data_IF_014030363892
#
_entry.id   IF_014030363892
#
_cell.length_a   1.000
_cell.length_b   1.000
_cell.length_c   1.000
_cell.angle_alpha   90.00
_cell.angle_beta   90.00
_cell.angle_gamma   90.00
#
_symmetry.space_group_name_H-M   'P 1'
#
loop_
_entity.id
_entity.type
_entity.pdbx_description
1 polymer ?
#
# COMPACT_ATOMS: atom_id res chain seq x y z
N UNK A 1 -1.32 -9.70 16.12
CA UNK A 1 -0.85 -8.51 16.20
C UNK A 1 0.44 -8.74 15.54
N UNK A 2 0.62 -8.56 14.25
CA UNK A 2 1.67 -8.17 13.12
C UNK A 2 3.10 -7.35 13.66
N UNK A 3 4.23 -8.16 13.65
CA UNK A 3 5.53 -7.10 13.89
C UNK A 3 6.36 -7.81 12.77
N UNK A 4 6.41 -7.04 11.44
CA UNK A 4 7.31 -7.18 10.99
C UNK A 4 8.50 -6.24 10.78
N UNK A 5 9.55 -6.84 10.48
CA UNK A 5 11.16 -6.36 10.85
C UNK A 5 11.35 -5.10 9.99
N UNK A 6 11.09 -4.01 9.84
CA UNK A 6 11.71 -2.77 8.96
C UNK A 6 13.60 -2.86 8.99
N UNK A 7 13.73 -2.82 8.01
CA UNK A 7 15.60 -3.04 8.02
C UNK A 7 16.32 -4.37 7.85
N UNK A 8 15.77 -5.36 7.95
CA UNK A 8 15.89 -6.90 7.59
C UNK A 8 15.51 -7.55 6.36
N UNK A 9 16.60 -8.31 5.46
CA UNK A 9 15.91 -9.02 4.32
C UNK A 9 15.19 -10.27 4.85
N UNK A 10 15.02 -10.20 6.08
CA UNK A 10 13.73 -11.54 6.70
C UNK A 10 12.73 -10.64 6.94
N UNK A 11 11.24 -11.20 6.45
CA UNK A 11 10.22 -10.87 7.50
C UNK A 11 10.07 -11.53 8.47
N UNK A 12 9.91 -11.08 9.47
CA UNK A 12 9.50 -12.20 10.73
C UNK A 12 7.77 -11.97 10.82
N UNK A 13 7.15 -12.86 11.34
CA UNK A 13 5.94 -13.02 11.80
C UNK A 13 5.49 -13.41 12.96
N UNK A 14 4.69 -12.78 13.79
CA UNK A 14 4.57 -12.87 14.93
C UNK A 14 3.38 -12.34 15.21
N UNK A 15 2.45 -14.08 15.83
CA UNK A 15 0.90 -13.99 16.25
C UNK A 15 1.48 -13.81 17.58
N UNK A 16 0.90 -12.50 18.77
CA UNK A 16 0.91 -12.46 20.02
C UNK A 16 -0.86 -12.44 19.75
N UNK A 17 -1.36 -13.12 20.83
CA UNK A 17 -2.62 -13.18 21.25
C UNK A 17 -3.19 -12.46 22.27
N UNK A 18 -4.66 -12.17 22.38
CA UNK A 18 -4.76 -10.67 22.70
C UNK A 18 -5.37 -11.30 24.22
N UNK A 19 -5.93 -12.89 24.13
CA UNK A 19 -6.25 -13.46 25.71
C UNK A 19 -5.34 -14.66 26.10
N UNK A 20 -5.21 -14.42 27.47
CA UNK A 20 -4.53 -15.82 28.22
C UNK A 20 -4.84 -17.02 27.52
N UNK A 21 -4.41 -17.75 26.98
CA UNK A 21 -4.79 -18.95 26.71
C UNK A 21 -4.53 -19.58 25.19
N UNK A 22 -4.46 -18.23 24.20
CA UNK A 22 -4.04 -18.78 22.77
C UNK A 22 -2.58 -18.85 22.48
N UNK A 23 -2.33 -19.65 21.71
CA UNK A 23 -0.86 -19.78 21.40
C UNK A 23 -0.38 -18.70 20.60
N UNK A 24 1.07 -18.45 21.12
CA UNK A 24 2.20 -17.52 20.37
C UNK A 24 2.34 -18.32 19.30
N UNK A 25 2.86 -17.80 18.09
CA UNK A 25 3.15 -18.32 17.21
C UNK A 25 4.01 -17.48 16.17
N UNK A 26 4.91 -17.98 15.97
CA UNK A 26 6.27 -16.95 15.29
C UNK A 26 6.85 -18.06 14.10
N UNK A 27 6.38 -17.29 12.89
CA UNK A 27 6.50 -17.81 11.39
C UNK A 27 7.24 -16.86 11.11
N UNK A 28 8.77 -17.19 9.85
CA UNK A 28 9.23 -16.44 8.96
C UNK A 28 9.26 -16.86 7.78
N UNK A 29 8.34 -15.30 7.40
CA UNK A 29 7.67 -15.48 5.49
C UNK A 29 8.78 -15.00 4.61
N UNK A 30 9.63 -15.92 4.57
CA UNK A 30 10.38 -15.78 2.73
C UNK A 30 11.80 -14.63 3.02
N UNK A 31 12.48 -14.29 2.02
CA UNK A 31 13.33 -12.98 2.21
C UNK A 31 13.02 -12.79 1.37
N UNK A 32 13.72 -11.18 1.31
CA UNK A 32 14.05 -10.52 0.11
C UNK A 32 15.44 -10.28 -0.04
N UNK A 33 15.63 -9.64 -1.68
CA UNK A 33 17.14 -9.81 -1.19
C UNK A 33 17.96 -8.17 -1.44
N UNK A 34 17.13 -7.59 -0.63
CA UNK A 34 17.47 -6.52 -0.21
C UNK A 34 16.68 -6.44 1.29
N UNK A 35 17.11 -5.19 1.97
CA UNK A 35 16.30 -4.27 3.33
C UNK A 35 14.46 -4.47 2.88
N UNK A 36 14.08 -4.56 3.63
CA UNK A 36 12.40 -4.42 3.62
C UNK A 36 12.01 -2.88 4.49
N UNK A 37 11.64 -2.41 3.73
CA UNK A 37 11.33 -1.13 4.07
C UNK A 37 9.87 -0.19 4.51
N UNK A 38 9.54 -1.34 3.77
CA UNK A 38 7.71 -1.26 3.97
C UNK A 38 6.96 -2.81 4.59
N UNK A 39 5.89 -2.71 4.98
CA UNK A 39 4.78 -3.53 5.08
C UNK A 39 3.46 -2.80 5.13
N UNK A 40 2.20 -4.19 4.99
CA UNK A 40 0.78 -3.57 4.95
C UNK A 40 0.25 -4.95 5.00
N UNK A 41 -0.57 -4.65 5.71
CA UNK A 41 -1.31 -6.20 5.66
C UNK A 41 -2.86 -5.89 5.18
N UNK A 42 -3.00 -6.65 4.51
CA UNK A 42 -4.91 -6.57 3.52
C UNK A 42 -5.52 -7.86 3.64
N UNK A 43 -6.81 -8.05 4.83
CA UNK A 43 -7.44 -9.09 4.99
C UNK A 43 -6.56 -10.13 5.36
N UNK A 44 -6.28 -11.15 4.57
CA UNK A 44 -5.18 -12.52 5.02
C UNK A 44 -4.28 -12.42 4.26
N UNK A 45 -3.60 -11.31 3.53
CA UNK A 45 -2.63 -11.24 2.51
C UNK A 45 -1.91 -10.65 3.27
N UNK A 46 -0.41 -10.42 3.08
CA UNK A 46 0.91 -9.29 3.73
C UNK A 46 1.86 -8.88 2.67
N UNK A 47 1.98 -7.71 2.08
CA UNK A 47 2.35 -7.04 1.12
C UNK A 47 3.54 -6.21 2.00
N UNK A 48 5.04 -6.61 1.33
CA UNK A 48 5.99 -5.97 1.69
C UNK A 48 6.97 -5.06 0.45
N UNK A 49 7.52 -4.56 0.76
CA UNK A 49 7.99 -3.66 -0.36
C UNK A 49 9.64 -3.60 0.20
N UNK A 50 10.54 -3.77 -1.01
CA UNK A 50 11.91 -3.60 0.02
C UNK A 50 13.06 -2.73 -1.28
N UNK A 51 13.98 -2.33 -0.54
CA UNK A 51 15.29 -1.63 -1.39
C UNK A 51 15.94 -2.09 -2.69
N UNK A 52 15.04 -3.16 -3.03
CA UNK A 52 15.77 -4.12 -4.43
C UNK A 52 14.31 -3.41 -5.20
N UNK A 53 13.29 -2.70 -4.74
CA UNK A 53 12.52 -2.33 -5.73
C UNK A 53 11.45 -3.66 -6.03
N UNK A 54 11.00 -5.10 -5.47
CA UNK A 54 10.65 -5.60 -4.95
C UNK A 54 9.41 -5.57 -4.27
N UNK A 55 8.16 -5.75 -4.57
CA UNK A 55 7.56 -6.07 -3.74
C UNK A 55 6.65 -7.48 -4.39
N UNK A 56 6.72 -8.47 -2.91
CA UNK A 56 6.49 -9.14 -2.29
C UNK A 56 4.36 -8.94 -2.24
N UNK A 57 3.88 -10.02 -2.06
CA UNK A 57 2.68 -10.67 -1.87
C UNK A 57 2.60 -12.05 -0.78
N UNK A 58 2.47 -12.22 0.18
CA UNK A 58 2.70 -13.57 0.90
C UNK A 58 0.96 -13.88 1.26
N UNK A 59 0.71 -14.98 1.28
CA UNK A 59 -0.56 -15.13 2.05
C UNK A 59 -0.12 -15.31 3.57
N UNK A 60 -0.96 -15.00 4.89
CA UNK A 60 -1.02 -14.82 6.30
C UNK A 60 -1.40 -16.05 6.81
N UNK A 61 -1.86 -16.99 6.30
CA UNK A 61 -2.71 -18.66 6.64
C UNK A 61 -1.44 -19.50 6.54
N UNK A 62 -0.43 -19.96 5.75
CA UNK A 62 0.86 -20.81 5.65
C UNK A 62 1.59 -19.81 5.33
N UNK A 63 1.90 -18.71 5.26
CA UNK A 63 2.83 -17.96 4.33
C UNK A 63 3.64 -18.56 3.06
N UNK A 64 3.07 -18.76 2.27
CA UNK A 64 3.67 -18.45 0.96
C UNK A 64 3.99 -17.77 0.39
N UNK A 65 4.48 -17.50 -0.91
CA UNK A 65 4.85 -16.15 -1.17
C UNK A 65 3.67 -15.87 -2.61
N UNK A 66 2.96 -16.01 -2.78
CA UNK A 66 1.64 -15.69 -3.39
C UNK A 66 1.70 -15.04 -5.20
N UNK A 67 2.58 -13.73 -4.96
CA UNK A 67 3.49 -12.93 -6.24
C UNK A 67 4.76 -12.45 -5.82
N UNK A 68 5.34 -11.85 -6.73
CA UNK A 68 6.40 -10.88 -6.94
C UNK A 68 6.39 -10.19 -7.70
N UNK A 69 6.44 -8.61 -7.51
CA UNK A 69 6.43 -7.56 -8.80
C UNK A 69 8.23 -6.48 -8.36
N UNK A 70 8.47 -6.70 -9.04
CA UNK A 70 9.92 -5.58 -9.20
C UNK A 70 9.32 -4.21 -10.55
N UNK A 71 9.20 -2.98 -9.67
CA UNK A 71 9.52 -1.69 -10.45
C UNK A 71 10.40 -2.15 -11.54
N UNK A 72 9.82 -2.11 -13.10
CA UNK A 72 10.66 -1.75 -13.85
C UNK A 72 11.83 -0.93 -13.79
N UNK A 73 12.21 -0.37 -13.22
CA UNK A 73 13.13 0.96 -12.51
C UNK A 73 14.13 0.87 -11.65
N UNK A 74 15.29 0.79 -11.19
CA UNK A 74 16.29 0.75 -10.30
C UNK A 74 15.76 1.64 -9.16
N UNK A 75 14.86 1.48 -7.93
CA UNK A 75 13.69 1.89 -7.25
C UNK A 75 13.75 1.18 -6.26
N UNK A 76 13.53 2.25 -4.77
CA UNK A 76 13.20 1.51 -3.63
C UNK A 76 11.95 1.50 -3.36
N UNK A 77 11.49 0.43 -3.10
CA UNK A 77 9.95 0.86 -2.36
C UNK A 77 9.55 1.37 -0.79
N UNK A 78 9.47 2.08 -0.62
CA UNK A 78 9.14 3.07 0.45
C UNK A 78 8.30 3.24 1.05
N UNK A 79 6.89 3.07 -0.04
CA UNK A 79 5.56 3.50 1.30
C UNK A 79 4.82 2.39 0.46
N UNK A 80 3.84 1.95 1.23
CA UNK A 80 2.54 0.64 0.94
C UNK A 80 1.67 1.28 1.55
N UNK A 81 0.17 1.55 0.79
CA UNK A 81 -0.84 1.78 1.56
C UNK A 81 -2.26 1.35 0.70
N UNK A 82 -3.39 0.80 1.49
CA UNK A 82 -4.41 0.26 1.22
C UNK A 82 -5.63 1.01 0.53
N UNK A 83 -5.86 0.91 -0.84
CA UNK A 83 -6.82 1.24 -1.18
C UNK A 83 -8.49 0.61 -1.35
N UNK A 84 -8.85 0.79 -0.37
CA UNK A 84 -10.14 -0.38 -0.08
C UNK A 84 -9.85 -1.43 -0.33
N UNK A 85 -10.86 -2.30 -0.50
CA UNK A 85 -10.87 -3.79 0.20
C UNK A 85 -9.89 -4.58 -0.93
N UNK A 86 -10.01 -4.34 -2.11
CA UNK A 86 -9.13 -5.04 -3.48
C UNK A 86 -7.80 -4.74 -3.83
N UNK A 87 -7.44 -2.99 -3.16
CA UNK A 87 -6.49 -2.13 -4.18
C UNK A 87 -5.30 -2.06 -3.22
N UNK A 88 -4.07 -1.81 -3.83
CA UNK A 88 -2.93 -1.45 -2.96
C UNK A 88 -2.12 -0.55 -3.76
N UNK A 89 -1.55 0.78 -3.07
CA UNK A 89 -0.39 1.46 -3.73
C UNK A 89 0.62 1.15 -3.08
N UNK A 90 1.32 1.34 -4.32
CA UNK A 90 3.46 1.10 -3.27
C UNK A 90 3.55 2.68 -4.18
N UNK A 91 4.53 3.05 -3.01
CA UNK A 91 5.62 4.38 -3.54
C UNK A 91 7.33 4.06 -3.45
N UNK A 92 7.45 4.44 -4.39
CA UNK A 92 9.27 4.14 -4.86
C UNK A 92 9.90 5.69 -4.84
N UNK A 93 11.19 5.51 -4.34
CA UNK A 93 12.19 6.09 -4.54
C UNK A 93 12.47 6.92 -5.45
N UNK A 94 11.72 6.34 -7.28
CA UNK A 94 11.69 7.02 -7.94
C UNK A 94 10.84 8.33 -8.58
N UNK A 95 10.05 8.41 -7.62
CA UNK A 95 8.86 9.33 -7.32
C UNK A 95 7.21 8.28 -8.19
N UNK A 96 7.63 7.54 -8.75
CA UNK A 96 6.24 7.10 -9.20
C UNK A 96 5.77 6.41 -7.98
N UNK A 97 4.01 6.05 -8.30
CA UNK A 97 2.96 5.21 -7.61
C UNK A 97 2.46 4.08 -8.64
N UNK A 98 3.05 3.29 -7.72
CA UNK A 98 1.67 2.02 -8.83
C UNK A 98 1.03 1.52 -7.82
N UNK A 99 -0.70 1.63 -8.31
CA UNK A 99 -2.09 1.06 -7.90
C UNK A 99 -2.23 -0.65 -8.38
N UNK A 100 -1.76 -1.44 -7.46
CA UNK A 100 -2.12 -3.00 -7.89
C UNK A 100 -3.66 -3.50 -7.32
N UNK A 101 -4.70 -4.09 -8.18
CA UNK A 101 -5.35 -5.19 -7.69
C UNK A 101 -4.82 -6.00 -7.23
N UNK A 102 -5.64 -6.48 -6.31
CA UNK A 102 -5.27 -7.73 -5.26
C UNK A 102 -5.88 -8.72 -4.96
N UNK A 103 -7.36 -8.23 -5.61
CA UNK A 103 -8.56 -9.46 -5.40
C UNK A 103 -8.47 -11.35 -5.84
N UNK A 104 -6.90 -11.35 -6.47
CA UNK A 104 -7.48 -12.30 -7.48
C UNK A 104 -5.80 -13.04 -6.61
N UNK A 105 -5.62 -12.20 -5.65
CA UNK A 105 -4.14 -12.77 -5.12
C UNK A 105 -2.71 -13.06 -5.62
N UNK A 106 -3.14 -11.95 -6.79
CA UNK A 106 -1.61 -11.60 -7.42
C UNK A 106 -1.52 -9.97 -7.32
N UNK A 107 -0.45 -9.72 -7.49
CA UNK A 107 -0.17 -8.24 -7.85
C UNK A 107 -0.57 -7.75 -9.25
N UNK A 108 -1.82 -7.51 -9.78
CA UNK A 108 -2.20 -7.01 -10.84
C UNK A 108 -1.81 -5.25 -10.91
N UNK A 109 -0.96 -4.64 -11.96
CA UNK A 109 -0.58 -3.23 -11.88
C UNK A 109 -2.08 -2.36 -12.83
N UNK A 110 -2.56 -1.54 -12.33
CA UNK A 110 -4.14 -1.38 -12.75
C UNK A 110 -3.64 0.06 -13.28
N UNK A 111 -3.17 1.31 -12.44
CA UNK A 111 -2.60 2.29 -12.32
C UNK A 111 -0.88 2.45 -12.32
N UNK A 112 0.11 3.09 -13.08
CA UNK A 112 0.98 3.85 -12.84
C UNK A 112 1.29 5.83 -12.73
N UNK A 113 1.94 5.83 -11.96
CA UNK A 113 1.42 7.76 -11.89
C UNK A 113 3.05 7.70 -11.73
N UNK A 114 3.83 9.00 -12.20
CA UNK A 114 4.59 9.78 -12.10
C UNK A 114 4.24 10.97 -11.51
N UNK A 115 4.45 11.21 -10.07
CA UNK A 115 4.18 12.14 -9.22
C UNK A 115 5.48 12.99 -9.23
N UNK A 116 6.61 13.12 -9.16
CA UNK A 116 7.59 13.84 -9.34
C UNK A 116 9.35 13.34 -8.81
N UNK A 117 10.35 13.76 -9.33
CA UNK A 117 11.46 13.22 -9.26
C UNK A 117 12.12 12.88 -7.86
N UNK A 118 11.47 13.24 -6.39
CA UNK A 118 11.31 12.87 -5.43
C UNK A 118 11.22 11.72 -4.80
N UNK A 119 11.36 10.82 -3.62
CA UNK A 119 11.05 9.63 -3.10
C UNK A 119 9.61 9.84 -2.77
N UNK A 120 8.81 8.67 -2.73
CA UNK A 120 7.73 8.99 -2.14
C UNK A 120 7.45 8.29 -1.06
N UNK A 121 8.00 8.52 0.26
CA UNK A 121 8.09 7.96 1.42
C UNK A 121 7.23 7.51 2.40
N UNK A 122 5.55 8.45 2.21
CA UNK A 122 4.51 7.74 2.48
C UNK A 122 3.36 8.21 1.91
N UNK A 123 2.72 7.19 1.99
CA UNK A 123 1.46 7.31 1.26
C UNK A 123 -0.01 7.46 2.25
N UNK A 124 -1.03 7.94 1.90
CA UNK A 124 -2.12 7.69 2.64
C UNK A 124 -3.47 7.88 1.45
N UNK A 125 -4.14 6.93 1.65
CA UNK A 125 -5.45 6.78 0.89
C UNK A 125 -6.79 7.07 1.72
N UNK A 126 -7.87 7.49 1.23
CA UNK A 126 -9.52 7.59 1.40
C UNK A 126 -10.09 7.01 0.44
N UNK A 127 -10.61 6.37 0.44
CA UNK A 127 -11.74 5.60 -0.34
C UNK A 127 -13.23 6.48 0.11
N UNK A 128 -13.67 7.79 -0.87
CA UNK A 128 -14.77 8.53 -0.77
C UNK A 128 -15.95 7.56 -0.91
N UNK A 129 -17.12 7.74 -0.33
CA UNK A 129 -17.93 6.92 -0.23
C UNK A 129 -19.00 8.23 -2.05
N UNK A 130 -19.44 7.25 -2.96
CA UNK A 130 -19.88 7.98 -3.56
C UNK A 130 -20.58 9.14 -4.15
N UNK A 131 -20.67 9.41 -2.77
CA UNK A 131 -21.79 10.66 -2.30
C UNK A 131 -21.03 11.92 -2.58
N UNK A 132 -19.58 12.13 -2.68
CA UNK A 132 -19.07 13.50 -2.80
C UNK A 132 -18.97 13.64 -4.30
N UNK A 133 -19.13 13.04 -4.94
CA UNK A 133 -19.35 14.02 -6.56
C UNK A 133 -19.94 14.50 -6.84
N UNK A 134 -21.48 14.74 -6.44
CA UNK A 134 -22.56 15.37 -6.11
C UNK A 134 -22.24 16.87 -5.40
N UNK A 135 -21.44 16.72 -4.30
CA UNK A 135 -21.52 17.48 -3.40
C UNK A 135 -20.48 19.03 -4.45
N UNK A 136 -19.28 18.11 -5.10
CA UNK A 136 -18.54 19.24 -5.76
C UNK A 136 -19.33 19.61 -6.95
N UNK A 137 -20.45 18.95 -8.01
CA UNK A 137 -21.01 19.24 -8.52
C UNK A 137 -22.38 20.32 -8.32
N UNK A 138 -22.76 20.30 -6.94
CA UNK A 138 -23.21 21.28 -6.20
C UNK A 138 -22.63 22.48 -6.12
N UNK A 139 -22.03 22.60 -6.07
CA UNK A 139 -20.64 23.95 -6.34
C UNK A 139 -20.86 24.16 -7.30
N UNK A 140 -21.65 24.40 -8.17
CA UNK A 140 -21.78 25.18 -9.04
C UNK A 140 -21.31 27.02 -9.37
N UNK A 141 -20.99 27.84 -10.17
CA UNK A 141 -20.09 29.18 -9.99
C UNK A 141 -20.93 29.82 -9.63
N UNK A 142 -21.00 30.44 -8.31
CA UNK A 142 -21.32 31.50 -7.51
C UNK A 142 -21.72 32.45 -8.66
N UNK A 143 -22.92 32.80 -8.93
CA UNK A 143 -23.35 34.35 -10.11
C UNK A 143 -22.60 35.80 -9.07
N UNK A 144 -22.03 36.44 -9.90
CA UNK A 144 -21.80 37.38 -9.75
C UNK A 144 -22.92 38.23 -10.02
N UNK A 145 -23.57 38.60 -8.72
CA UNK A 145 -24.34 39.89 -8.63
C UNK A 145 -24.49 40.44 -8.07
N UNK A 146 -24.38 41.57 -7.93
CA UNK A 146 -24.52 42.87 -6.41
C UNK A 146 -23.86 43.71 -6.24
N UNK A 147 -23.40 45.03 -7.26
CA UNK A 147 -22.89 46.10 -7.13
C UNK A 147 -22.69 47.27 -8.62
N UNK A 148 -24.16 47.37 -8.29
CA UNK A 148 -24.54 48.78 -8.56
C UNK A 148 -23.54 49.68 -7.77
N UNK A 149 -23.76 51.36 -8.41
CA UNK A 149 -23.32 52.48 -8.09
C UNK A 149 -22.33 53.06 -8.69
N UNK A 150 -22.23 54.08 -10.19
CA UNK A 150 -23.32 55.24 -10.05
C UNK A 150 -23.30 55.57 -11.08
#
# INVERSE_FOLDING_TARGET
>A
MVFSQSGSSKILFVQIPLAEGDCCGAFLFGSHAAEVRCLLTSGSCLLSGAADGSTKLWDLEDGSLLDSKTDPQPSSILALEQIGPLMVATGSSSGFVTVYDVSTRTLMPVHRFFVDHGPVTHLAARVLPHQLREAAAARGPRSADGGGVV
#
